data_IF_786014756901
#
_entry.id   IF_786014756901
#
_cell.length_a   1.000
_cell.length_b   1.000
_cell.length_c   1.000
_cell.angle_alpha   90.00
_cell.angle_beta   90.00
_cell.angle_gamma   90.00
#
_symmetry.space_group_name_H-M   'P 1'
#
loop_
_entity.id
_entity.type
_entity.pdbx_description
1 polymer ?
#
# COMPACT_ATOMS: atom_id res chain seq x y z
N UNK A 1 -22.39 6.55 -16.49
CA UNK A 1 -22.26 5.50 -17.02
C UNK A 1 -21.05 4.70 -16.43
N UNK A 2 -19.72 5.17 -15.84
CA UNK A 2 -18.11 5.04 -15.43
C UNK A 2 -18.59 3.26 -15.08
N UNK A 3 -17.68 2.20 -15.75
CA UNK A 3 -17.39 1.14 -15.31
C UNK A 3 -16.43 1.11 -14.16
N UNK A 4 -16.66 0.67 -13.27
CA UNK A 4 -15.62 0.59 -12.15
C UNK A 4 -15.09 -0.56 -12.32
N UNK A 5 -13.66 -0.91 -12.58
CA UNK A 5 -12.83 -2.01 -12.73
C UNK A 5 -12.18 -2.53 -11.70
N UNK A 6 -12.68 -3.56 -10.38
CA UNK A 6 -12.17 -3.41 -9.28
C UNK A 6 -11.15 -4.83 -9.52
N UNK A 7 -9.61 -4.42 -9.67
CA UNK A 7 -8.56 -5.44 -8.89
C UNK A 7 -8.61 -5.48 -7.83
N UNK A 8 -8.93 -6.70 -7.43
CA UNK A 8 -8.59 -7.13 -5.83
C UNK A 8 -7.12 -8.18 -6.30
N UNK A 9 -6.24 -7.88 -5.83
CA UNK A 9 -5.47 -9.20 -5.87
C UNK A 9 -4.55 -9.18 -4.37
N UNK A 10 -4.96 -10.38 -4.13
CA UNK A 10 -4.80 -10.94 -2.84
C UNK A 10 -3.03 -12.33 -3.47
N UNK A 11 -2.12 -11.76 -3.20
CA UNK A 11 -0.76 -11.97 -3.54
C UNK A 11 0.37 -12.59 -1.81
N UNK A 12 -0.54 -14.10 -2.18
CA UNK A 12 0.38 -15.03 -1.02
C UNK A 12 1.12 -15.03 -1.79
N UNK A 13 2.70 -14.67 -1.50
CA UNK A 13 4.13 -15.28 -1.45
C UNK A 13 5.15 -15.40 -0.02
N UNK A 14 5.19 -16.41 0.02
CA UNK A 14 5.88 -17.28 1.14
C UNK A 14 6.99 -16.92 1.45
N UNK A 15 7.17 -16.26 2.75
CA UNK A 15 8.60 -16.34 3.06
C UNK A 15 9.44 -17.19 3.02
N UNK A 16 10.41 -17.78 2.11
CA UNK A 16 11.77 -18.24 2.63
C UNK A 16 13.32 -17.94 2.30
N UNK A 17 13.57 -17.37 3.20
CA UNK A 17 14.64 -16.85 3.63
C UNK A 17 15.87 -17.76 3.32
N UNK A 18 16.17 -18.70 2.08
CA UNK A 18 16.84 -19.54 1.86
C UNK A 18 18.56 -18.87 2.78
N UNK A 19 18.81 -19.05 3.19
CA UNK A 19 20.16 -18.74 4.03
C UNK A 19 20.89 -20.06 3.96
N UNK A 20 22.16 -20.19 3.14
CA UNK A 20 23.05 -20.57 2.30
C UNK A 20 23.96 -20.63 3.32
N UNK A 21 24.21 -21.54 4.64
CA UNK A 21 25.58 -21.94 5.48
C UNK A 21 25.67 -23.07 5.49
N UNK A 22 27.04 -23.30 5.30
CA UNK A 22 27.21 -25.04 4.84
C UNK A 22 27.71 -25.89 6.46
N UNK A 23 27.20 -27.21 6.42
CA UNK A 23 27.99 -28.71 6.66
C UNK A 23 28.21 -28.55 8.80
N UNK A 24 27.53 -29.33 8.71
CA UNK A 24 28.04 -30.73 9.20
C UNK A 24 27.74 -32.03 9.09
N UNK A 25 28.24 -32.96 8.26
CA UNK A 25 27.91 -34.47 8.75
C UNK A 25 28.24 -34.79 9.85
N UNK A 26 27.29 -35.92 10.14
CA UNK A 26 27.76 -36.68 10.14
C UNK A 26 26.49 -37.97 10.37
N UNK A 27 26.87 -39.23 9.59
CA UNK A 27 26.16 -40.42 9.22
C UNK A 27 25.95 -41.55 10.84
N UNK A 28 24.90 -42.31 10.55
CA UNK A 28 25.16 -43.37 11.35
C UNK A 28 23.65 -44.00 11.06
N UNK A 29 23.85 -44.92 10.08
CA UNK A 29 22.50 -46.39 10.04
C UNK A 29 22.24 -46.67 11.36
N UNK A 30 20.63 -47.48 11.13
CA UNK A 30 20.27 -48.69 11.19
C UNK A 30 18.88 -49.27 11.29
N UNK A 31 18.46 -50.30 10.28
CA UNK A 31 17.35 -50.63 10.36
C UNK A 31 16.56 -51.79 11.57
N UNK A 32 16.18 -52.17 12.16
CA UNK A 32 14.31 -52.64 11.34
C UNK A 32 13.42 -52.88 12.01
N UNK A 33 11.86 -52.86 11.52
CA UNK A 33 11.04 -53.63 11.75
C UNK A 33 10.04 -53.70 13.07
N UNK A 34 9.07 -54.15 12.94
CA UNK A 34 8.15 -54.74 12.21
C UNK A 34 6.72 -53.99 12.74
N UNK A 35 5.86 -54.62 11.60
CA UNK A 35 4.34 -55.26 11.98
C UNK A 35 3.19 -54.21 12.29
N UNK A 36 2.89 -53.85 11.39
CA UNK A 36 0.96 -54.53 10.79
C UNK A 36 -0.07 -54.25 11.70
N UNK A 37 -0.83 -53.54 11.37
CA UNK A 37 -1.68 -53.76 10.11
C UNK A 37 -3.18 -53.01 10.10
N UNK A 38 -3.54 -52.81 8.69
CA UNK A 38 -4.67 -52.82 7.75
C UNK A 38 -6.38 -52.31 8.82
N UNK A 39 -7.27 -52.13 8.23
CA UNK A 39 -7.39 -51.51 6.81
C UNK A 39 -8.57 -50.49 6.69
N UNK A 40 -9.14 -49.52 5.51
CA UNK A 40 -10.30 -49.67 4.90
C UNK A 40 -11.63 -49.64 5.82
N UNK A 41 -12.76 -48.98 4.73
CA UNK A 41 -13.35 -48.18 3.72
C UNK A 41 -14.52 -48.16 3.48
N UNK A 42 -15.54 -46.93 3.40
CA UNK A 42 -17.21 -46.24 2.34
C UNK A 42 -17.66 -47.37 2.71
N UNK A 43 -19.05 -46.89 2.67
CA UNK A 43 -20.02 -46.67 1.91
C UNK A 43 -21.31 -46.19 2.44
N UNK A 44 -22.24 -44.96 1.92
CA UNK A 44 -23.14 -44.73 1.12
C UNK A 44 -24.29 -44.61 1.53
N UNK A 45 -25.18 -43.87 0.87
CA UNK A 45 -26.48 -43.67 0.99
C UNK A 45 -27.63 -43.56 1.89
N UNK A 46 -28.55 -43.14 1.59
CA UNK A 46 -29.13 -42.17 1.05
C UNK A 46 -31.32 -42.03 0.84
N UNK A 47 -31.75 -40.81 0.88
CA UNK A 47 -32.84 -40.16 0.52
C UNK A 47 -34.22 -40.78 2.13
N UNK A 48 -35.35 -39.64 2.34
CA UNK A 48 -36.00 -39.22 1.13
C UNK A 48 -37.16 -38.09 1.60
N UNK A 49 -36.95 -37.32 1.22
CA UNK A 49 -38.91 -36.52 0.87
C UNK A 49 -40.22 -36.49 2.42
N UNK A 50 -40.77 -35.23 2.83
CA UNK A 50 -41.83 -34.48 1.62
C UNK A 50 -42.57 -33.29 2.46
N UNK A 51 -42.66 -32.26 1.49
CA UNK A 51 -43.83 -31.19 0.95
C UNK A 51 -43.67 -30.27 2.60
N UNK A 52 -44.54 -28.93 1.99
CA UNK A 52 -45.04 -28.03 0.99
C UNK A 52 -45.02 -26.65 0.91
N UNK A 53 -45.23 -25.78 -0.39
CA UNK A 53 -45.68 -24.57 -0.47
C UNK A 53 -45.44 -23.69 0.42
N UNK A 54 -44.91 -22.57 -0.17
CA UNK A 54 -45.67 -21.17 -0.70
C UNK A 54 -45.39 -20.42 -1.70
N UNK A 55 -45.88 -19.65 -2.18
CA UNK A 55 -45.27 -19.13 -3.94
C UNK A 55 -44.89 -17.56 -2.89
N UNK A 56 -43.99 -17.08 -3.38
CA UNK A 56 -43.68 -15.61 -3.71
C UNK A 56 -42.80 -14.77 -4.55
N UNK A 57 -43.32 -14.45 -5.34
CA UNK A 57 -42.56 -14.33 -6.70
C UNK A 57 -41.92 -13.11 -6.25
N UNK A 58 -40.68 -12.94 -5.93
CA UNK A 58 -39.65 -12.43 -5.46
C UNK A 58 -38.77 -12.43 -7.13
N UNK A 59 -38.61 -10.92 -7.84
CA UNK A 59 -37.75 -10.64 -8.74
C UNK A 59 -36.40 -11.22 -8.44
N UNK A 60 -35.68 -12.56 -9.12
CA UNK A 60 -34.79 -12.68 -8.81
C UNK A 60 -33.65 -11.60 -9.41
N UNK A 61 -32.72 -10.76 -8.70
CA UNK A 61 -32.13 -9.77 -9.01
C UNK A 61 -30.98 -10.31 -9.34
N UNK A 62 -30.95 -11.09 -11.18
CA UNK A 62 -29.36 -11.96 -11.27
C UNK A 62 -28.44 -10.88 -10.58
N UNK A 63 -27.33 -11.96 -9.80
CA UNK A 63 -26.24 -11.67 -9.10
C UNK A 63 -25.65 -11.07 -10.44
N UNK A 64 -24.98 -9.50 -10.27
CA UNK A 64 -24.11 -8.76 -10.85
C UNK A 64 -22.93 -10.19 -11.15
N UNK A 65 -22.76 -10.49 -12.46
CA UNK A 65 -21.73 -11.14 -12.28
C UNK A 65 -20.18 -10.84 -12.28
N UNK A 66 -19.76 -10.81 -11.39
CA UNK A 66 -18.18 -10.64 -11.30
C UNK A 66 -17.33 -11.15 -12.38
N UNK A 67 -17.25 -9.91 -12.93
CA UNK A 67 -16.41 -10.43 -14.07
C UNK A 67 -15.28 -10.45 -13.42
N UNK A 68 -14.42 -11.74 -14.18
CA UNK A 68 -13.34 -12.20 -14.09
C UNK A 68 -12.57 -11.26 -13.93
N UNK A 69 -11.25 -11.44 -12.94
CA UNK A 69 -10.06 -10.78 -12.59
C UNK A 69 -9.23 -10.62 -14.05
N UNK A 70 -8.91 -9.65 -14.23
CA UNK A 70 -7.99 -9.79 -15.30
C UNK A 70 -6.64 -9.86 -15.04
N UNK A 71 -5.90 -10.55 -16.06
CA UNK A 71 -4.48 -10.72 -16.00
C UNK A 71 -3.51 -9.66 -15.94
N UNK A 72 -2.40 -9.52 -15.90
CA UNK A 72 -1.78 -8.45 -15.72
C UNK A 72 -0.79 -8.35 -17.41
N UNK A 73 -1.10 -9.48 -18.13
CA UNK A 73 -1.51 -9.15 -19.55
C UNK A 73 -2.17 -8.30 -20.27
N UNK A 74 -3.62 -8.53 -19.64
CA UNK A 74 -4.33 -7.57 -20.04
C UNK A 74 -4.98 -6.41 -19.90
N UNK A 75 -3.58 -5.82 -18.80
CA UNK A 75 -3.55 -4.07 -18.64
C UNK A 75 -3.40 -3.26 -19.46
N UNK A 76 -4.27 -2.43 -19.60
CA UNK A 76 -3.78 -1.33 -20.69
C UNK A 76 -2.62 -0.22 -19.76
N UNK A 77 -2.30 0.60 -20.42
CA UNK A 77 -1.17 1.45 -19.98
C UNK A 77 -2.25 2.75 -18.88
N UNK A 78 -3.49 3.14 -18.99
CA UNK A 78 -4.04 3.64 -18.62
C UNK A 78 -4.71 3.13 -16.95
N UNK A 79 -4.81 1.64 -16.93
CA UNK A 79 -5.26 1.02 -15.70
C UNK A 79 -3.63 1.18 -14.85
N UNK A 80 -2.02 1.57 -15.27
CA UNK A 80 -1.51 1.51 -14.70
C UNK A 80 -0.80 2.43 -13.88
N UNK A 81 -2.07 3.08 -14.69
CA UNK A 81 -1.45 5.11 -13.93
C UNK A 81 -2.57 4.88 -12.41
N UNK A 82 -1.79 6.07 -11.78
CA UNK A 82 -2.01 6.05 -10.08
C UNK A 82 -3.03 6.93 -10.37
N UNK A 83 -4.37 6.79 -9.96
CA UNK A 83 -5.43 7.83 -9.68
C UNK A 83 -5.10 8.77 -8.82
N UNK A 84 -5.48 9.71 -9.10
CA UNK A 84 -5.02 11.29 -8.38
C UNK A 84 -6.72 12.18 -8.44
N UNK A 85 -6.16 13.31 -7.29
CA UNK A 85 -7.81 14.01 -7.16
C UNK A 85 -7.14 15.32 -7.01
N UNK A 86 -7.40 16.66 -8.37
CA UNK A 86 -7.40 17.54 -8.36
C UNK A 86 -7.76 18.41 -7.09
N UNK A 87 -6.30 19.45 -6.44
CA UNK A 87 -6.76 19.99 -5.50
C UNK A 87 -6.46 21.67 -5.91
N UNK A 88 -6.77 22.96 -5.04
CA UNK A 88 -6.75 24.46 -5.88
C UNK A 88 -4.62 24.32 -5.04
N UNK A 89 -4.51 24.98 -6.07
CA UNK A 89 -3.03 25.59 -5.57
C UNK A 89 -3.28 26.00 -4.41
N UNK A 90 -1.83 25.96 -3.36
CA UNK A 90 -1.41 26.01 -2.64
C UNK A 90 -0.35 27.74 -2.17
N UNK A 91 -0.10 28.25 -3.86
CA UNK A 91 0.03 29.33 -4.00
C UNK A 91 -0.99 30.21 -4.29
N UNK A 92 -0.75 31.39 -3.75
CA UNK A 92 -1.41 33.20 -3.83
C UNK A 92 -1.05 33.70 -5.12
N UNK A 93 -1.82 34.63 -5.33
CA UNK A 93 -1.83 35.42 -6.89
C UNK A 93 -0.49 36.13 -6.41
N UNK A 94 0.47 36.40 -5.43
CA UNK A 94 1.82 36.73 -5.17
C UNK A 94 2.84 35.51 -5.78
N UNK A 95 2.38 34.38 -6.01
CA UNK A 95 3.46 33.26 -6.05
C UNK A 95 3.89 32.89 -4.59
N UNK A 96 3.49 33.17 -3.39
CA UNK A 96 3.90 32.78 -2.32
C UNK A 96 2.66 31.94 -1.55
N UNK A 97 3.12 31.45 -0.79
CA UNK A 97 2.20 29.96 -0.36
C UNK A 97 0.87 31.25 0.89
N UNK A 98 -0.08 30.28 0.71
CA UNK A 98 -1.42 30.92 1.24
C UNK A 98 -1.28 31.11 2.57
N UNK A 99 -0.83 30.24 3.07
CA UNK A 99 -0.82 29.73 4.47
C UNK A 99 0.29 29.97 4.90
N UNK A 100 0.54 31.32 6.61
CA UNK A 100 1.47 31.29 7.01
C UNK A 100 1.52 30.41 8.37
N UNK A 101 2.12 30.17 9.43
CA UNK A 101 1.90 30.14 10.75
C UNK A 101 3.17 29.50 11.63
N UNK A 102 3.15 29.58 12.35
CA UNK A 102 4.15 29.79 13.91
C UNK A 102 3.57 28.44 14.26
N UNK A 103 4.75 27.26 15.04
CA UNK A 103 4.25 26.56 15.63
C UNK A 103 3.10 26.57 16.62
N UNK A 104 2.87 27.76 17.36
CA UNK A 104 1.91 27.69 18.24
C UNK A 104 0.18 28.28 17.96
N UNK A 105 0.78 28.77 16.75
CA UNK A 105 -0.82 29.12 15.77
C UNK A 105 -1.10 28.20 15.63
N UNK A 106 -0.40 27.22 15.06
CA UNK A 106 -0.58 25.68 14.61
C UNK A 106 -1.60 24.62 15.72
N UNK A 107 -0.24 25.19 17.06
CA UNK A 107 -1.37 24.07 18.20
C UNK A 107 -2.19 24.43 18.62
N UNK A 108 -2.27 26.10 18.39
CA UNK A 108 -3.67 26.64 19.12
C UNK A 108 -5.15 26.27 18.66
N UNK A 109 -4.97 26.97 17.27
CA UNK A 109 -5.90 27.13 16.45
C UNK A 109 -6.52 25.78 15.58
N UNK A 110 -5.62 24.93 15.59
CA UNK A 110 -5.62 23.84 14.75
C UNK A 110 -5.99 22.21 14.88
N UNK A 111 -5.11 22.19 16.47
CA UNK A 111 -5.42 20.86 16.99
C UNK A 111 -6.31 20.48 17.50
N UNK A 112 -6.89 19.25 17.17
CA UNK A 112 -7.83 18.37 17.01
C UNK A 112 -7.85 17.64 18.63
N UNK A 113 -8.83 16.45 19.11
CA UNK A 113 -8.85 15.82 20.15
C UNK A 113 -7.40 15.10 20.74
N UNK A 114 -7.26 14.88 19.64
CA UNK A 114 -6.28 14.09 19.41
C UNK A 114 -4.77 14.50 19.37
N UNK A 115 -4.20 15.71 19.43
CA UNK A 115 -3.60 16.26 19.19
C UNK A 115 -3.07 16.60 17.94
N UNK A 116 -3.64 15.90 16.93
CA UNK A 116 -3.34 16.18 15.78
C UNK A 116 -3.88 17.33 14.72
N UNK A 117 -3.18 18.12 14.09
CA UNK A 117 -3.48 18.85 12.74
C UNK A 117 -3.59 17.79 11.60
N UNK A 118 -5.49 18.56 11.26
CA UNK A 118 -5.56 17.58 10.20
C UNK A 118 -6.46 18.29 9.45
N UNK A 119 -6.12 18.21 7.68
CA UNK A 119 -6.73 19.49 7.07
C UNK A 119 -7.20 18.47 5.44
N UNK A 120 -8.80 18.73 5.77
CA UNK A 120 -9.10 17.82 4.11
C UNK A 120 -8.38 18.89 2.96
N UNK A 121 -8.61 17.68 1.95
CA UNK A 121 -8.21 18.40 0.44
C UNK A 121 -8.52 20.14 0.39
N UNK A 122 -9.79 20.19 0.41
CA UNK A 122 -10.41 21.16 0.37
C UNK A 122 -10.14 22.24 1.24
N UNK A 123 -9.68 22.10 2.35
CA UNK A 123 -9.18 22.82 3.52
C UNK A 123 -7.59 23.42 3.18
N UNK A 124 -7.20 23.32 1.79
CA UNK A 124 -5.40 23.85 1.95
C UNK A 124 -4.66 23.53 2.75
N UNK A 125 -4.27 22.17 2.88
CA UNK A 125 -3.50 21.45 3.59
C UNK A 125 -1.74 21.76 3.63
N UNK A 126 -1.74 21.87 2.67
CA UNK A 126 0.05 22.81 2.48
C UNK A 126 0.30 23.91 3.16
N UNK A 127 0.72 23.95 4.47
CA UNK A 127 1.31 25.49 5.12
C UNK A 127 2.87 25.15 5.19
N UNK A 128 3.01 26.84 5.39
CA UNK A 128 4.66 26.95 5.80
C UNK A 128 4.53 27.21 7.36
N UNK A 129 5.24 26.36 7.89
CA UNK A 129 5.45 25.90 9.16
C UNK A 129 6.58 27.14 9.67
N UNK A 130 7.04 28.14 10.01
CA UNK A 130 7.84 29.19 10.71
C UNK A 130 8.59 29.06 11.99
N UNK A 131 9.61 27.99 12.06
CA UNK A 131 10.44 28.30 13.27
C UNK A 131 11.76 28.83 13.12
N UNK A 132 11.36 30.10 14.19
CA UNK A 132 12.48 31.34 13.78
C UNK A 132 12.53 31.63 12.34
N UNK A 133 13.94 31.60 11.73
CA UNK A 133 14.22 31.40 10.44
C UNK A 133 13.92 30.96 9.48
N UNK A 134 13.40 29.82 9.89
CA UNK A 134 13.59 28.12 9.31
C UNK A 134 11.93 28.35 9.08
N UNK A 135 11.87 28.13 7.35
CA UNK A 135 10.31 28.01 6.72
C UNK A 135 10.25 26.79 6.13
N UNK A 136 9.51 25.38 6.67
CA UNK A 136 9.31 24.23 6.52
C UNK A 136 8.00 24.37 5.51
N UNK A 137 7.82 23.53 4.38
CA UNK A 137 6.53 23.47 3.65
C UNK A 137 6.05 21.93 4.16
N UNK A 138 4.99 21.84 5.11
CA UNK A 138 4.06 20.97 5.84
C UNK A 138 3.00 20.53 4.92
N UNK A 139 2.60 19.42 4.77
CA UNK A 139 1.53 18.35 4.24
C UNK A 139 1.07 17.75 5.62
N UNK A 140 -0.57 18.81 5.42
CA UNK A 140 -1.37 18.30 7.10
C UNK A 140 -2.37 17.31 6.52
N UNK A 141 -2.81 16.58 5.33
CA UNK A 141 -3.34 16.51 4.81
C UNK A 141 -2.62 14.80 5.31
N UNK A 142 -3.74 13.86 4.98
CA UNK A 142 -3.61 12.23 5.06
C UNK A 142 -3.34 11.86 3.94
N UNK A 143 -2.58 12.94 2.52
CA UNK A 143 -2.40 12.01 1.34
C UNK A 143 -1.26 12.55 0.71
N UNK A 144 -0.46 12.06 -0.17
CA UNK A 144 0.86 12.29 -1.25
C UNK A 144 0.42 13.65 -1.98
N UNK A 145 1.00 14.77 -1.81
CA UNK A 145 0.16 15.79 -2.71
C UNK A 145 1.76 15.78 -3.60
N UNK A 146 0.93 15.65 -5.26
CA UNK A 146 2.19 16.59 -5.95
C UNK A 146 2.00 18.24 -6.25
N UNK A 147 3.01 19.31 -5.52
CA UNK A 147 2.83 20.47 -5.74
C UNK A 147 2.88 21.09 -6.87
N UNK A 148 3.51 20.19 -7.97
CA UNK A 148 3.84 20.60 -9.39
C UNK A 148 2.59 20.90 -10.49
N UNK A 149 1.57 19.39 -10.06
CA UNK A 149 0.71 19.77 -10.43
C UNK A 149 -0.52 19.83 -9.83
N UNK A 150 -0.38 20.39 -8.84
CA UNK A 150 -1.88 20.28 -7.88
C UNK A 150 -2.72 18.94 -7.73
N UNK A 151 -2.00 17.94 -7.50
CA UNK A 151 -2.98 16.63 -7.71
C UNK A 151 -2.56 16.16 -6.23
N UNK A 152 -3.62 15.13 -5.63
CA UNK A 152 -3.13 14.82 -4.52
C UNK A 152 -3.40 13.02 -4.59
N UNK A 153 -2.73 12.04 -3.97
CA UNK A 153 -2.79 10.86 -4.55
C UNK A 153 -3.87 10.03 -3.51
N UNK A 154 -5.04 10.13 -3.49
CA UNK A 154 -6.49 9.66 -2.54
C UNK A 154 -7.20 8.21 -3.07
N UNK A 155 -7.41 7.53 -2.61
CA UNK A 155 -8.18 6.50 -2.52
C UNK A 155 -9.53 7.18 -2.39
N UNK A 156 -10.34 6.94 -3.20
CA UNK A 156 -11.21 7.78 -3.50
C UNK A 156 -12.54 7.13 -3.02
N UNK A 157 -12.40 5.68 -2.82
CA UNK A 157 -13.70 4.37 -2.55
C UNK A 157 -13.15 4.45 -1.22
N UNK A 158 -14.34 5.26 0.11
CA UNK A 158 -14.22 4.28 1.18
C UNK A 158 -14.45 2.92 1.53
N UNK A 159 -14.65 2.23 0.88
CA UNK A 159 -14.34 1.00 0.94
C UNK A 159 -13.02 0.08 0.59
N UNK A 160 -12.39 0.96 -0.17
CA UNK A 160 -11.33 0.61 -0.74
C UNK A 160 -9.85 0.90 0.47
N UNK A 161 -10.97 2.36 1.40
CA UNK A 161 -9.41 2.42 2.53
C UNK A 161 -9.83 1.36 3.40
N UNK A 162 -11.02 0.94 3.74
CA UNK A 162 -11.37 0.39 5.12
C UNK A 162 -10.52 -1.05 4.24
N UNK A 163 -10.66 -1.42 3.46
CA UNK A 163 -9.93 -3.10 2.71
C UNK A 163 -8.64 -2.37 2.85
N UNK A 164 -8.04 -1.35 2.86
CA UNK A 164 -6.33 -0.94 2.44
C UNK A 164 -6.01 -1.22 4.22
N UNK A 165 -6.83 -0.36 4.73
CA UNK A 165 -6.43 -0.51 6.49
C UNK A 165 -6.86 -2.04 7.52
N UNK A 166 -7.31 -2.60 6.75
CA UNK A 166 -7.73 -3.84 6.74
C UNK A 166 -6.57 -4.94 6.53
N UNK A 167 -6.20 -4.76 5.67
CA UNK A 167 -5.17 -5.34 5.15
C UNK A 167 -3.92 -5.09 5.85
N UNK A 168 -3.38 -4.46 6.33
CA UNK A 168 -2.33 -3.28 7.19
C UNK A 168 -2.80 -4.59 8.61
N UNK A 169 -3.47 -4.17 9.06
CA UNK A 169 -3.50 -4.58 10.48
C UNK A 169 -3.58 -6.60 10.51
N UNK A 170 -4.47 -7.09 9.48
CA UNK A 170 -4.65 -8.62 9.35
C UNK A 170 -3.18 -9.18 9.07
N UNK A 171 -2.07 -8.28 9.26
CA UNK A 171 -0.68 -9.20 7.99
C UNK A 171 0.44 -8.35 9.61
N UNK A 172 0.33 -8.84 10.72
CA UNK A 172 0.97 -8.64 11.66
C UNK A 172 3.02 -8.92 11.62
N UNK A 173 3.51 -8.04 11.20
CA UNK A 173 4.87 -8.19 11.77
C UNK A 173 5.53 -9.56 12.18
N UNK A 174 6.29 -10.11 12.45
CA UNK A 174 6.57 -11.34 12.94
C UNK A 174 7.15 -10.91 14.31
N UNK A 175 8.01 -9.54 14.17
CA UNK A 175 8.06 -9.10 15.98
C UNK A 175 6.59 -9.31 16.37
N UNK A 176 5.58 -9.05 15.88
CA UNK A 176 4.19 -8.99 16.85
C UNK A 176 3.37 -10.36 16.89
N UNK A 177 3.63 -10.80 16.10
CA UNK A 177 2.59 -12.73 15.72
C UNK A 177 3.00 -13.53 17.26
N UNK A 178 2.05 -13.68 17.50
CA UNK A 178 1.75 -14.70 18.59
C UNK A 178 2.02 -13.84 19.91
N UNK A 179 1.86 -12.44 19.64
CA UNK A 179 1.57 -11.77 21.33
C UNK A 179 0.11 -11.46 21.30
N UNK A 180 -0.65 -11.69 22.43
CA UNK A 180 -2.09 -11.89 23.04
C UNK A 180 -2.05 -10.78 22.83
N UNK A 181 -3.61 -9.63 22.87
CA UNK A 181 -3.95 -8.36 23.41
C UNK A 181 -3.19 -7.34 22.46
N UNK A 182 -2.75 -7.76 21.12
CA UNK A 182 -2.69 -6.33 20.28
C UNK A 182 -4.01 -5.53 20.19
N UNK A 183 -3.82 -4.50 20.67
CA UNK A 183 -5.21 -3.66 20.11
C UNK A 183 -4.48 -2.40 18.88
N UNK A 184 -5.61 -2.32 17.69
CA UNK A 184 -4.85 -1.25 17.01
C UNK A 184 -5.49 -0.07 17.01
N UNK A 185 -4.91 0.94 17.00
CA UNK A 185 -5.40 2.35 16.28
C UNK A 185 -6.80 2.24 15.43
N UNK A 186 -7.89 2.96 15.58
CA UNK A 186 -8.61 2.79 14.37
C UNK A 186 -8.09 3.85 13.15
N UNK A 187 -8.96 4.07 12.38
CA UNK A 187 -8.66 4.68 11.17
C UNK A 187 -8.51 6.02 11.33
N UNK A 188 -9.64 6.29 12.25
CA UNK A 188 -10.00 7.73 13.00
C UNK A 188 -8.85 8.10 13.53
N UNK A 189 -8.30 7.44 14.52
CA UNK A 189 -6.85 7.34 15.28
C UNK A 189 -5.42 7.62 14.41
N UNK A 190 -5.45 6.41 13.75
CA UNK A 190 -4.41 6.59 12.79
C UNK A 190 -3.70 8.03 12.57
N UNK A 191 -2.46 8.40 12.16
CA UNK A 191 -1.89 9.73 11.90
C UNK A 191 -2.46 9.92 10.56
N UNK A 192 -1.90 11.37 9.99
CA UNK A 192 -1.97 11.68 8.71
C UNK A 192 -0.82 10.47 7.87
N UNK A 193 0.42 10.36 8.93
CA UNK A 193 1.42 9.63 8.13
C UNK A 193 1.26 8.30 7.73
N UNK A 194 0.40 7.50 8.30
CA UNK A 194 -0.14 6.63 8.48
C UNK A 194 -1.00 6.06 7.40
N UNK A 195 -2.18 6.68 7.51
CA UNK A 195 -3.23 7.09 6.96
C UNK A 195 -2.45 7.15 5.30
N UNK A 196 -2.01 8.27 4.98
CA UNK A 196 -1.12 8.48 3.74
C UNK A 196 -0.45 7.29 3.14
N UNK A 197 0.90 6.85 3.76
CA UNK A 197 1.19 5.96 3.51
C UNK A 197 0.54 4.42 3.36
N UNK A 198 -0.48 3.86 3.95
CA UNK A 198 -1.74 2.80 3.48
C UNK A 198 -2.32 2.81 2.39
N UNK A 199 -2.66 4.63 1.92
CA UNK A 199 -3.21 4.92 0.84
C UNK A 199 -2.37 4.56 -0.24
N UNK A 200 -0.75 5.30 -0.30
CA UNK A 200 -0.18 5.06 -1.31
C UNK A 200 0.43 3.87 -1.64
N UNK A 201 0.16 2.87 -0.67
CA UNK A 201 0.77 1.53 -0.77
C UNK A 201 -0.30 0.80 -2.13
N UNK A 202 -1.41 1.23 -1.03
CA UNK A 202 -2.24 0.35 -2.36
C UNK A 202 -2.39 1.24 -3.51
N UNK A 203 -2.49 2.30 -3.60
CA UNK A 203 -2.38 2.92 -5.06
C UNK A 203 -0.95 2.53 -5.87
N UNK A 204 0.03 2.26 -5.37
CA UNK A 204 1.08 1.97 -5.74
C UNK A 204 0.85 0.13 -5.96
N UNK A 205 0.31 -0.43 -6.34
CA UNK A 205 0.50 -1.80 -5.61
C UNK A 205 0.25 -2.40 -7.70
N UNK A 206 -0.51 -1.77 -7.63
CA UNK A 206 -0.99 -2.51 -9.52
C UNK A 206 0.48 -2.11 -10.23
N UNK A 207 0.78 -0.48 -10.46
CA UNK A 207 2.52 -0.19 -11.36
C UNK A 207 3.24 -1.21 -10.51
N UNK A 208 3.71 -1.65 -9.85
CA UNK A 208 4.79 -2.19 -8.90
C UNK A 208 4.44 -4.30 -9.15
N UNK A 209 3.54 -4.21 -9.04
CA UNK A 209 2.99 -6.17 -9.19
C UNK A 209 3.06 -5.78 -11.14
N UNK A 210 2.84 -5.00 -11.50
CA UNK A 210 3.28 -4.72 -13.23
C UNK A 210 4.50 -4.95 -13.53
N UNK A 211 5.61 -4.14 -13.22
CA UNK A 211 6.77 -4.02 -13.14
C UNK A 211 7.61 -5.37 -12.73
N UNK A 212 7.16 -6.56 -11.57
CA UNK A 212 7.26 -7.76 -11.50
C UNK A 212 7.80 -7.81 -12.54
N UNK A 213 6.13 -8.70 -12.71
CA UNK A 213 5.19 -9.49 -13.89
C UNK A 213 6.40 -9.05 -14.71
N UNK A 214 6.87 -7.76 -15.75
CA UNK A 214 7.52 -7.58 -16.84
C UNK A 214 8.27 -8.27 -16.32
N UNK A 215 9.30 -7.72 -15.23
CA UNK A 215 10.61 -8.31 -14.94
C UNK A 215 10.94 -10.00 -15.41
N UNK A 216 9.76 -10.41 -14.77
CA UNK A 216 10.00 -12.10 -14.80
C UNK A 216 9.59 -12.72 -16.17
N UNK A 217 8.60 -11.99 -16.90
CA UNK A 217 8.42 -12.64 -18.24
C UNK A 217 9.45 -11.82 -19.37
N UNK A 218 10.65 -10.79 -18.96
CA UNK A 218 12.04 -10.51 -19.77
C UNK A 218 11.04 -9.10 -20.53
N UNK A 219 9.81 -8.44 -19.91
CA UNK A 219 9.50 -7.47 -20.63
C UNK A 219 9.89 -6.10 -20.09
N UNK A 220 10.86 -5.47 -20.98
CA UNK A 220 11.07 -3.95 -20.66
C UNK A 220 10.80 -2.97 -21.58
N UNK A 221 10.48 -3.16 -22.98
CA UNK A 221 10.03 -1.93 -23.73
C UNK A 221 8.82 -2.10 -24.18
N UNK A 222 7.81 -2.72 -23.58
CA UNK A 222 6.19 -2.48 -23.67
C UNK A 222 5.59 -1.05 -22.84
N UNK A 223 4.86 -0.40 -23.71
CA UNK A 223 4.10 0.98 -23.27
C UNK A 223 3.63 0.66 -21.79
N UNK A 224 3.17 -0.34 -21.56
CA UNK A 224 2.60 -0.89 -20.30
C UNK A 224 3.96 -0.60 -18.94
N UNK A 225 4.78 -1.33 -19.60
CA UNK A 225 6.14 -1.15 -18.72
C UNK A 225 6.90 0.17 -18.19
N UNK A 226 7.03 1.15 -19.28
CA UNK A 226 7.36 2.43 -19.57
C UNK A 226 6.07 3.44 -18.81
N UNK A 227 5.07 2.95 -19.04
CA UNK A 227 3.59 3.71 -18.05
C UNK A 227 3.98 2.90 -16.61
N UNK A 228 3.85 2.25 -16.14
CA UNK A 228 4.38 1.81 -14.75
C UNK A 228 5.46 2.60 -14.07
N UNK A 229 6.40 2.32 -14.55
CA UNK A 229 7.69 3.33 -14.81
C UNK A 229 7.71 4.86 -14.45
N UNK A 230 7.55 5.56 -15.43
CA UNK A 230 6.77 6.49 -15.34
C UNK A 230 5.84 7.23 -13.90
N UNK A 231 5.09 6.45 -13.62
CA UNK A 231 4.48 5.93 -12.43
C UNK A 231 5.21 6.59 -10.97
N UNK A 232 6.33 5.71 -11.51
CA UNK A 232 7.50 6.03 -9.94
C UNK A 232 8.10 7.15 -10.00
N UNK A 233 8.83 7.55 -11.40
CA UNK A 233 8.77 8.88 -11.48
C UNK A 233 8.19 9.99 -11.50
N UNK A 234 7.07 10.40 -11.15
CA UNK A 234 6.48 11.33 -10.65
C UNK A 234 5.50 10.81 -9.36
N UNK A 235 5.85 9.84 -8.71
CA UNK A 235 5.94 9.70 -7.61
C UNK A 235 7.04 9.95 -6.39
N UNK A 236 7.74 9.80 -7.33
CA UNK A 236 9.17 9.84 -6.53
C UNK A 236 10.15 11.16 -7.01
N UNK A 237 9.08 12.54 -7.44
CA UNK A 237 9.95 13.46 -7.56
C UNK A 237 10.02 13.99 -6.45
N UNK A 238 10.60 15.25 -6.10
CA UNK A 238 10.90 15.89 -4.65
C UNK A 238 9.69 17.39 -4.38
N UNK A 239 9.11 17.01 -5.68
CA UNK A 239 7.84 17.79 -5.56
C UNK A 239 6.64 17.22 -4.64
N UNK A 240 6.92 16.10 -4.43
CA UNK A 240 5.91 15.23 -3.97
C UNK A 240 6.00 15.30 -2.53
N UNK A 241 5.09 15.84 -1.59
CA UNK A 241 4.79 15.98 -0.41
C UNK A 241 4.01 14.85 0.05
N UNK A 242 4.75 14.07 1.23
CA UNK A 242 3.71 13.31 1.96
C UNK A 242 3.47 13.62 2.99
N UNK A 243 2.61 13.47 4.22
CA UNK A 243 2.06 14.15 5.13
C UNK A 243 3.31 14.76 6.45
N UNK A 244 3.25 15.43 6.87
CA UNK A 244 3.89 15.46 7.79
C UNK A 244 4.33 15.41 9.28
N UNK A 245 5.25 14.46 9.80
CA UNK A 245 5.24 13.91 10.74
C UNK A 245 4.31 15.03 12.31
N UNK A 246 3.70 14.34 13.13
CA UNK A 246 3.28 14.87 14.11
C UNK A 246 3.76 14.70 15.50
N UNK A 247 3.86 13.33 15.99
CA UNK A 247 3.94 12.36 16.60
C UNK A 247 5.75 11.94 16.61
N UNK A 248 6.60 11.03 17.46
CA UNK A 248 7.33 10.83 17.55
C UNK A 248 7.53 9.36 16.86
N UNK A 249 6.37 8.70 16.94
CA UNK A 249 6.90 7.54 15.84
C UNK A 249 6.69 7.93 14.42
N UNK A 250 5.69 9.12 14.17
CA UNK A 250 5.61 9.60 12.76
C UNK A 250 6.66 9.91 12.25
N UNK A 251 7.56 10.32 12.94
CA UNK A 251 9.33 10.66 12.51
C UNK A 251 9.82 9.93 12.36
N UNK A 252 9.93 8.48 12.81
CA UNK A 252 10.31 6.98 12.35
C UNK A 252 9.77 6.16 10.84
N UNK A 253 8.52 6.78 10.96
CA UNK A 253 7.70 6.41 9.56
C UNK A 253 8.29 7.17 8.79
N UNK A 254 9.08 8.55 8.88
CA UNK A 254 8.66 9.90 8.09
C UNK A 254 10.34 9.77 7.37
N UNK A 255 11.30 9.46 8.21
CA UNK A 255 12.43 9.22 7.27
C UNK A 255 12.71 7.69 6.55
N UNK A 256 11.55 6.93 6.92
CA UNK A 256 11.53 5.49 6.14
C UNK A 256 10.68 5.82 4.92
N UNK A 257 9.56 6.30 4.82
CA UNK A 257 9.07 7.00 3.77
C UNK A 257 9.94 7.40 2.75
N UNK A 258 10.89 8.91 3.44
CA UNK A 258 11.71 9.30 2.48
C UNK A 258 13.07 8.18 1.91
N UNK A 259 13.28 7.24 2.03
CA UNK A 259 14.11 6.55 1.70
C UNK A 259 13.25 5.64 0.73
N UNK A 260 12.00 5.13 0.89
CA UNK A 260 11.15 4.42 0.18
C UNK A 260 11.06 5.72 -1.37
N UNK A 261 10.30 6.57 -0.44
CA UNK A 261 10.21 8.02 -2.15
C UNK A 261 11.35 8.11 -3.03
N UNK A 262 12.64 7.96 -2.75
CA UNK A 262 13.96 8.17 -3.26
C UNK A 262 14.16 6.98 -4.03
N UNK A 263 13.83 5.64 -3.54
CA UNK A 263 14.20 4.60 -4.15
C UNK A 263 12.48 4.68 -5.86
N UNK A 264 11.35 4.99 -5.47
CA UNK A 264 10.72 5.09 -6.05
C UNK A 264 11.19 6.02 -7.31
N UNK A 265 11.90 7.54 -7.02
CA UNK A 265 12.51 7.99 -7.77
C UNK A 265 14.06 7.66 -8.56
N UNK A 266 14.11 6.64 -8.39
CA UNK A 266 15.55 6.14 -8.30
C UNK A 266 14.71 4.86 -9.81
N UNK A 267 13.94 4.03 -9.32
CA UNK A 267 13.45 3.56 -10.39
C UNK A 267 12.44 3.91 -11.34
N UNK A 268 11.56 4.98 -11.06
CA UNK A 268 11.14 5.42 -12.68
C UNK A 268 12.10 6.11 -13.69
N UNK A 269 12.80 6.91 -13.38
CA UNK A 269 14.29 7.47 -14.01
C UNK A 269 15.70 6.45 -14.09
N UNK A 270 15.46 5.14 -13.69
CA UNK A 270 16.36 4.25 -14.47
C UNK A 270 16.34 3.82 -15.89
N UNK A 271 17.67 4.31 -16.39
CA UNK A 271 17.61 3.89 -18.57
C UNK A 271 18.04 2.91 -18.47
N UNK A 272 17.27 2.48 -19.78
CA UNK A 272 17.45 1.68 -20.83
C UNK A 272 17.19 0.39 -19.53
N UNK A 273 16.33 -0.21 -18.96
CA UNK A 273 16.32 -1.75 -17.81
C UNK A 273 16.74 -2.51 -19.17
N UNK A 274 16.57 -2.73 -20.38
CA UNK A 274 16.68 -3.79 -21.37
C UNK A 274 18.11 -3.93 -21.54
N UNK A 275 19.05 -3.15 -21.48
CA UNK A 275 20.20 -3.18 -21.55
C UNK A 275 20.92 -3.63 -20.04
N UNK A 276 20.57 -3.37 -18.89
CA UNK A 276 20.81 -3.35 -17.35
C UNK A 276 19.84 -4.16 -16.97
N UNK A 277 19.51 -5.27 -17.24
CA UNK A 277 18.30 -6.46 -16.68
C UNK A 277 18.43 -6.44 -15.05
N UNK A 278 19.43 -6.89 -14.73
CA UNK A 278 20.35 -7.28 -13.74
C UNK A 278 20.33 -6.13 -12.49
N UNK A 279 20.81 -5.00 -13.10
CA UNK A 279 20.74 -3.77 -11.86
C UNK A 279 19.37 -3.19 -11.84
N UNK A 280 18.79 -3.13 -12.99
CA UNK A 280 17.47 -2.71 -12.68
C UNK A 280 16.61 -3.68 -11.95
N UNK A 281 16.34 -4.89 -12.11
CA UNK A 281 15.98 -5.86 -11.24
C UNK A 281 16.22 -5.63 -9.86
N UNK A 282 17.61 -5.74 -9.25
CA UNK A 282 17.84 -5.26 -7.96
C UNK A 282 17.77 -4.12 -7.72
N UNK A 283 17.07 -3.15 -8.28
CA UNK A 283 16.77 -1.61 -7.97
C UNK A 283 15.21 -1.88 -7.62
N UNK A 284 14.33 -3.33 -8.11
CA UNK A 284 13.09 -3.61 -8.29
C UNK A 284 13.34 -3.67 -6.73
N UNK A 285 13.82 -5.20 -6.67
CA UNK A 285 13.80 -6.00 -5.45
C UNK A 285 14.11 -4.94 -4.17
N UNK A 286 15.14 -4.33 -4.40
CA UNK A 286 15.22 -3.38 -3.42
C UNK A 286 14.04 -2.42 -2.35
N UNK A 287 13.50 -1.78 -4.05
CA UNK A 287 12.21 -1.06 -3.88
C UNK A 287 11.17 -1.93 -2.74
N UNK A 288 10.79 -2.76 -3.22
CA UNK A 288 9.76 -4.09 -2.61
C UNK A 288 10.28 -3.94 -1.50
N UNK A 289 11.51 -4.21 -1.20
CA UNK A 289 11.74 -4.78 0.22
C UNK A 289 11.62 -3.45 1.20
N UNK A 290 11.90 -2.39 0.58
CA UNK A 290 11.59 -1.15 1.71
C UNK A 290 9.81 -0.44 1.51
N UNK A 291 9.26 -1.07 0.49
CA UNK A 291 8.27 -0.91 1.09
C UNK A 291 7.45 -1.90 1.83
N UNK A 292 7.82 -3.33 1.96
CA UNK A 292 7.27 -4.36 2.58
C UNK A 292 8.04 -3.68 4.18
N UNK A 293 9.09 -3.32 4.71
CA UNK A 293 9.79 -3.16 5.56
C UNK A 293 8.60 -1.68 6.39
N UNK A 294 8.19 -0.95 5.14
CA UNK A 294 7.81 0.14 5.41
C UNK A 294 5.73 0.00 5.60
N UNK A 295 5.41 -1.37 5.31
CA UNK A 295 4.47 -2.05 5.99
C UNK A 295 4.38 -2.25 7.26
N UNK A 296 5.44 -3.03 7.61
CA UNK A 296 5.24 -3.59 8.75
C UNK A 296 6.02 -2.60 9.82
N UNK A 297 6.69 -1.48 9.77
CA UNK A 297 6.08 -0.18 10.82
C UNK A 297 5.01 0.25 10.94
N UNK A 298 4.20 0.50 9.79
CA UNK A 298 3.04 1.22 10.09
C UNK A 298 1.79 0.26 10.55
N UNK A 299 2.16 -0.95 10.62
CA UNK A 299 1.52 -2.27 11.51
C UNK A 299 1.77 -1.89 12.63
N UNK A 300 3.31 -1.65 12.87
CA UNK A 300 3.56 -1.72 14.17
C UNK A 300 3.19 -0.18 14.83
N UNK A 301 3.33 0.61 14.54
CA UNK A 301 2.94 2.23 15.33
C UNK A 301 1.19 2.28 14.85
N UNK A 302 0.50 1.47 14.38
CA UNK A 302 -0.53 1.71 14.71
C UNK A 302 -1.26 0.79 16.04
N UNK A 303 -0.17 -0.03 16.38
CA UNK A 303 -0.43 -1.41 17.54
C UNK A 303 0.19 -0.61 18.71
N UNK A 304 0.95 0.77 19.03
CA UNK A 304 1.24 1.15 20.04
C UNK A 304 0.36 2.33 20.49
N UNK A 305 0.92 3.07 21.44
CA UNK A 305 0.04 4.24 21.96
C UNK A 305 0.91 5.49 21.55
#
# INVERSE_FOLDING_TARGET
MVKKWMVILVACVLLTACGLGEKKETASKTEAASDEKKANVSEAEKATNEKETSASTAETDEPEQEQPLKTFDELTPEELKIPTVPMESPYGEDGNFKHVHTDKELARDFTDENNMIRFDLDEDPIRIMRTGNIDNVMNYSDTFIDLSENLSYKLQDPEEIEIAYQLFIDHPPVQLQGKEGIEYRSWEEATNMERGIIQMTILLSVPMNYLQYAIEQDEYDTEQFKTAQAEFKRIGDPMVLFPSPQTPLDYELYESIRTVHALWGKLGLYQKPEQDKEEFKALYDQTRQEVNNLFARVNYTLSEE
#
